data_IF_026933408723
#
_entry.id   IF_026933408723
#
_cell.length_a   1.000
_cell.length_b   1.000
_cell.length_c   1.000
_cell.angle_alpha   90.00
_cell.angle_beta   90.00
_cell.angle_gamma   90.00
#
_symmetry.space_group_name_H-M   'P 1'
#
loop_
_entity.id
_entity.type
_entity.pdbx_description
1 polymer ?
#
# COMPACT_ATOMS: atom_id res chain seq x y z
N UNK A 1 -5.98 15.74 -28.02
CA UNK A 1 -5.52 15.65 -26.73
C UNK A 1 -4.96 14.18 -26.69
N UNK A 2 -3.81 13.76 -26.94
CA UNK A 2 -3.16 12.54 -26.89
C UNK A 2 -2.36 11.94 -26.47
N UNK A 3 -2.92 10.62 -25.14
CA UNK A 3 -2.16 10.11 -24.35
C UNK A 3 -0.74 10.12 -24.59
N UNK A 4 0.13 10.17 -23.46
CA UNK A 4 1.23 10.33 -23.29
C UNK A 4 1.89 8.90 -22.71
N UNK A 5 2.38 8.26 -24.52
CA UNK A 5 2.95 6.86 -23.95
C UNK A 5 4.18 6.48 -23.79
N UNK A 6 4.76 6.05 -22.16
CA UNK A 6 5.98 6.36 -21.86
C UNK A 6 6.71 5.04 -22.88
N UNK A 7 8.21 4.92 -23.74
CA UNK A 7 9.12 4.36 -24.06
C UNK A 7 8.90 2.86 -23.32
N UNK A 8 9.31 1.94 -23.82
CA UNK A 8 9.06 0.51 -22.89
C UNK A 8 11.02 0.19 -22.74
N UNK A 9 11.04 0.13 -21.61
CA UNK A 9 12.15 -0.27 -20.81
C UNK A 9 12.73 -1.66 -21.58
N UNK A 10 14.25 -1.02 -22.12
CA UNK A 10 14.96 -2.76 -22.83
C UNK A 10 15.81 -3.05 -22.24
N UNK A 11 15.47 -3.58 -21.08
CA UNK A 11 16.52 -4.49 -20.33
C UNK A 11 15.49 -5.84 -19.88
N UNK A 12 15.81 -7.01 -20.89
CA UNK A 12 15.11 -8.09 -20.51
C UNK A 12 16.01 -8.74 -19.34
N UNK A 13 15.20 -9.49 -18.34
CA UNK A 13 14.94 -10.21 -17.51
C UNK A 13 16.34 -11.88 -17.31
N UNK A 14 17.32 -11.64 -16.74
CA UNK A 14 17.77 -13.40 -16.56
C UNK A 14 16.90 -13.98 -15.46
N UNK A 15 17.30 -15.32 -15.93
CA UNK A 15 16.06 -16.22 -14.80
C UNK A 15 16.50 -16.52 -13.71
N UNK A 16 15.63 -16.30 -12.75
CA UNK A 16 15.20 -16.63 -11.18
C UNK A 16 16.24 -16.59 -10.69
N UNK A 17 15.73 -15.95 -9.48
CA UNK A 17 15.88 -15.77 -8.12
C UNK A 17 14.90 -15.67 -6.90
N UNK A 18 15.04 -16.14 -6.15
CA UNK A 18 13.47 -15.63 -5.14
C UNK A 18 13.17 -14.27 -4.73
N UNK A 19 12.58 -13.61 -5.53
CA UNK A 19 12.45 -12.26 -5.67
C UNK A 19 10.80 -12.11 -4.62
N UNK A 20 11.73 -11.88 -3.54
CA UNK A 20 10.86 -11.21 -2.11
C UNK A 20 11.65 -10.31 -1.42
N UNK A 21 12.83 -9.62 -2.27
CA UNK A 21 13.15 -8.03 -1.56
C UNK A 21 12.60 -7.05 -1.61
N UNK A 22 12.48 -6.01 -0.81
CA UNK A 22 12.04 -4.68 -1.06
C UNK A 22 12.57 -4.21 -2.50
N UNK A 23 11.37 -3.37 -3.29
CA UNK A 23 11.42 -2.61 -4.86
C UNK A 23 12.88 -2.17 -4.60
N UNK A 24 13.71 -2.63 -5.80
CA UNK A 24 15.49 -1.91 -5.77
C UNK A 24 14.95 -0.72 -6.63
N UNK A 25 15.21 0.56 -6.37
CA UNK A 25 15.14 1.60 -6.96
C UNK A 25 14.38 2.97 -6.15
N UNK A 26 14.69 4.09 -5.67
CA UNK A 26 13.73 5.12 -5.30
C UNK A 26 12.82 5.55 -6.28
N UNK A 27 11.50 4.58 -6.35
CA UNK A 27 10.20 5.15 -6.81
C UNK A 27 10.04 6.24 -6.85
N UNK A 28 9.24 7.02 -7.48
CA UNK A 28 9.22 8.55 -7.37
C UNK A 28 8.42 8.98 -6.14
N UNK A 29 9.02 10.20 -5.62
CA UNK A 29 8.54 10.23 -3.98
C UNK A 29 7.38 10.69 -3.70
N UNK A 30 6.61 10.24 -3.43
CA UNK A 30 4.64 10.42 -2.89
C UNK A 30 5.10 10.21 -1.05
N UNK A 31 3.47 10.79 -1.33
CA UNK A 31 2.83 10.85 -0.26
C UNK A 31 1.72 9.90 -0.05
N UNK A 32 1.33 10.03 1.17
CA UNK A 32 0.28 8.47 1.48
C UNK A 32 -0.92 9.03 2.28
N UNK A 33 -2.31 8.52 1.55
CA UNK A 33 -3.62 8.93 1.95
C UNK A 33 -4.41 7.52 2.20
N UNK A 34 -4.31 7.08 3.66
CA UNK A 34 -5.12 5.92 3.65
C UNK A 34 -6.82 6.07 4.22
N UNK A 35 -7.61 5.45 3.56
CA UNK A 35 -9.10 6.05 3.99
C UNK A 35 -9.49 4.60 4.52
N UNK A 36 -9.26 4.73 5.87
CA UNK A 36 -9.73 3.94 6.56
C UNK A 36 -11.28 3.73 7.78
N UNK A 37 -11.39 4.77 7.83
CA UNK A 37 -13.46 4.74 8.00
C UNK A 37 -14.49 4.50 7.16
N UNK A 38 -14.25 3.61 6.48
CA UNK A 38 -15.25 2.94 5.49
C UNK A 38 -16.22 1.89 6.74
N UNK A 39 -17.73 1.88 6.52
CA UNK A 39 -18.72 1.30 6.84
C UNK A 39 -18.50 -0.34 6.61
N UNK A 40 -17.59 -0.71 6.55
CA UNK A 40 -17.38 -2.30 6.50
C UNK A 40 -18.41 -2.89 5.93
N UNK A 41 -19.37 -2.72 4.96
CA UNK A 41 -20.69 -3.46 5.00
C UNK A 41 -20.27 -5.11 4.92
N UNK A 42 -19.46 -5.00 3.83
CA UNK A 42 -19.37 -6.52 3.04
C UNK A 42 -19.23 -7.42 4.23
N UNK A 43 -18.21 -7.04 5.22
CA UNK A 43 -17.36 -7.68 6.00
C UNK A 43 -18.32 -7.60 7.54
N UNK A 44 -20.15 -7.21 7.25
CA UNK A 44 -21.19 -7.57 8.27
C UNK A 44 -20.81 -6.09 9.41
N UNK A 45 -20.05 -5.38 8.83
CA UNK A 45 -19.64 -3.86 9.75
C UNK A 45 -18.55 -3.83 10.42
N UNK A 46 -18.24 -4.84 10.62
CA UNK A 46 -17.01 -5.04 11.55
C UNK A 46 -15.50 -3.97 11.14
N UNK A 47 -15.20 -3.75 12.38
CA UNK A 47 -13.60 -2.62 11.85
C UNK A 47 -12.75 -3.42 10.94
N UNK A 48 -12.81 -2.72 9.81
CA UNK A 48 -12.05 -3.44 8.59
C UNK A 48 -10.32 -2.59 8.95
N UNK A 49 -9.70 -2.04 9.58
CA UNK A 49 -8.87 -1.73 9.93
C UNK A 49 -8.21 -2.40 10.86
N UNK A 50 -8.86 -2.98 12.15
CA UNK A 50 -8.31 -3.69 12.88
C UNK A 50 -8.48 -5.83 12.94
N UNK A 51 -8.93 -5.76 11.31
CA UNK A 51 -9.65 -7.52 10.58
C UNK A 51 -8.24 -7.44 10.96
N UNK A 52 -7.96 -8.77 11.16
CA UNK A 52 -6.24 -9.59 11.01
C UNK A 52 -6.27 -10.50 9.98
N UNK A 53 -5.58 -10.56 9.19
CA UNK A 53 -4.99 -11.57 7.78
C UNK A 53 -3.35 -12.20 8.62
N UNK A 54 -3.62 -12.99 8.36
CA UNK A 54 -1.51 -13.28 8.35
C UNK A 54 -1.64 -13.23 10.08
N UNK A 55 -1.97 -12.83 11.24
CA UNK A 55 -1.72 -12.31 12.62
C UNK A 55 -1.47 -10.68 12.49
N UNK A 56 -1.59 -10.20 11.67
CA UNK A 56 -1.26 -8.80 11.62
C UNK A 56 -2.80 -8.24 11.29
N UNK A 57 -2.95 -6.71 11.51
CA UNK A 57 -3.93 -6.09 11.81
C UNK A 57 -3.91 -5.68 9.96
N UNK A 58 -5.29 -5.77 9.28
CA UNK A 58 -5.16 -4.87 8.09
C UNK A 58 -4.60 -3.52 7.55
N UNK A 59 -4.66 -2.76 8.90
CA UNK A 59 -4.08 -1.10 8.98
C UNK A 59 -2.52 -1.64 8.72
N UNK A 60 -2.03 -1.94 9.92
CA UNK A 60 -0.61 -2.32 9.94
C UNK A 60 0.39 -2.69 8.93
N UNK A 61 -0.53 -3.28 7.63
CA UNK A 61 -0.16 -4.18 6.19
C UNK A 61 0.20 -2.73 5.49
N UNK A 62 -0.99 -2.06 5.39
CA UNK A 62 -0.75 -0.65 4.63
C UNK A 62 0.62 0.06 5.01
N UNK A 63 0.11 0.29 6.28
CA UNK A 63 1.48 1.63 6.78
C UNK A 63 2.63 0.73 6.35
N UNK A 64 3.14 -0.59 6.60
CA UNK A 64 4.34 -1.09 6.09
C UNK A 64 4.55 -1.13 4.50
N UNK A 65 3.47 -1.18 3.97
CA UNK A 65 3.71 -0.81 2.30
C UNK A 65 3.73 0.50 2.23
N UNK A 66 3.31 1.13 2.62
CA UNK A 66 4.21 2.67 2.83
C UNK A 66 5.06 3.53 3.64
N UNK A 67 6.05 2.83 3.74
CA UNK A 67 7.18 2.82 4.27
C UNK A 67 8.08 3.75 4.36
N UNK A 68 7.91 4.15 2.49
CA UNK A 68 8.64 4.48 1.68
C UNK A 68 8.29 5.76 1.98
N UNK A 69 6.95 6.16 1.97
CA UNK A 69 5.92 7.64 1.77
C UNK A 69 6.60 9.11 2.72
N UNK A 70 7.15 9.90 2.38
CA UNK A 70 7.31 11.08 3.17
C UNK A 70 6.66 11.52 3.95
N UNK A 71 5.08 11.12 3.53
CA UNK A 71 4.11 11.59 4.16
C UNK A 71 3.26 10.49 4.58
N UNK A 72 2.63 10.19 5.69
CA UNK A 72 1.30 9.17 5.78
C UNK A 72 0.20 9.69 6.38
N UNK A 73 -0.89 9.55 5.93
CA UNK A 73 -2.33 10.37 6.78
C UNK A 73 -3.26 9.46 6.92
N UNK A 74 -3.39 8.96 7.76
CA UNK A 74 -5.12 8.09 8.09
C UNK A 74 -6.15 8.81 8.21
N UNK A 75 -7.26 8.37 7.55
CA UNK A 75 -8.95 9.03 7.87
C UNK A 75 -9.32 8.38 8.10
N UNK A 76 -9.85 7.88 9.64
CA UNK A 76 -11.17 7.49 9.70
C UNK A 76 -11.17 7.90 11.45
N UNK A 77 -12.14 7.33 11.88
CA UNK A 77 -13.02 7.66 13.02
C UNK A 77 -11.84 7.82 14.53
N UNK A 78 -12.22 8.52 15.43
CA UNK A 78 -10.84 8.19 16.23
C UNK A 78 -10.87 6.82 16.75
N UNK A 79 -9.37 6.52 17.16
CA UNK A 79 -9.19 5.24 17.87
C UNK A 79 -8.21 5.84 18.85
N UNK A 80 -8.29 5.20 20.51
CA UNK A 80 -7.12 5.63 21.32
C UNK A 80 -6.22 4.28 20.62
N UNK A 81 -4.91 5.51 20.81
CA UNK A 81 -3.62 5.29 20.67
C UNK A 81 -2.57 4.45 21.66
#
# INVERSE_FOLDING_TARGET
>A
MTEYQPPGDPCGDPPGGPSGGPSEGPGPAYDAVVLAGGAARRLGGADKPGVRVGGRALLDRVLTACADARTTVVVAAPRPT
#
